data_IF_879449922977
#
_entry.id   IF_879449922977
#
_cell.length_a   1.000
_cell.length_b   1.000
_cell.length_c   1.000
_cell.angle_alpha   90.00
_cell.angle_beta   90.00
_cell.angle_gamma   90.00
#
_symmetry.space_group_name_H-M   'P 1'
#
loop_
_entity.id
_entity.type
_entity.pdbx_description
1 polymer ?
#
# COMPACT_ATOMS: atom_id res chain seq x y z
N UNK A 1 -34.74 -10.72 -54.47
CA UNK A 1 -36.09 -10.93 -53.85
C UNK A 1 -36.06 -11.67 -53.10
N UNK A 2 -36.70 -11.23 -51.34
CA UNK A 2 -37.20 -11.26 -50.22
C UNK A 2 -36.57 -12.22 -49.33
N UNK A 3 -36.02 -11.67 -48.36
CA UNK A 3 -36.11 -11.72 -46.92
C UNK A 3 -36.72 -12.71 -46.45
N UNK A 4 -36.95 -12.93 -45.46
CA UNK A 4 -37.34 -13.29 -44.07
C UNK A 4 -36.74 -13.91 -43.20
N UNK A 5 -36.77 -12.61 -42.31
CA UNK A 5 -36.57 -12.52 -40.53
C UNK A 5 -37.65 -13.70 -39.45
N UNK A 6 -37.39 -14.30 -39.11
CA UNK A 6 -38.60 -14.32 -38.17
C UNK A 6 -38.35 -13.88 -36.62
N UNK A 7 -40.04 -13.38 -36.61
CA UNK A 7 -39.97 -12.18 -35.43
C UNK A 7 -40.88 -13.40 -34.49
N UNK A 8 -40.31 -13.76 -33.25
CA UNK A 8 -40.98 -14.55 -32.49
C UNK A 8 -42.15 -13.25 -32.21
N UNK A 9 -43.11 -13.04 -31.76
CA UNK A 9 -44.28 -11.94 -30.85
C UNK A 9 -44.70 -13.05 -29.98
N UNK A 10 -44.12 -12.56 -28.36
CA UNK A 10 -45.10 -12.85 -27.59
C UNK A 10 -45.56 -11.71 -27.19
N UNK A 11 -46.68 -11.53 -26.86
CA UNK A 11 -47.66 -11.16 -26.74
C UNK A 11 -48.17 -11.27 -24.68
N UNK A 12 -47.91 -10.31 -24.31
CA UNK A 12 -48.29 -10.31 -22.27
C UNK A 12 -48.93 -8.78 -22.61
N UNK A 13 -50.21 -9.54 -21.82
CA UNK A 13 -51.72 -8.77 -21.66
C UNK A 13 -51.19 -7.36 -20.56
N UNK A 14 -51.95 -6.17 -20.96
CA UNK A 14 -52.04 -5.57 -19.90
C UNK A 14 -52.72 -5.60 -18.45
N UNK A 15 -52.26 -5.42 -17.48
CA UNK A 15 -53.01 -5.10 -16.21
C UNK A 15 -52.53 -4.27 -15.43
N UNK A 16 -52.78 -3.32 -15.30
CA UNK A 16 -53.27 -2.18 -14.25
C UNK A 16 -51.98 -1.21 -13.96
N UNK A 17 -52.18 0.22 -13.77
CA UNK A 17 -51.64 1.27 -12.77
C UNK A 17 -51.49 0.55 -12.02
N UNK A 18 -50.05 0.93 -11.71
CA UNK A 18 -50.15 1.08 -9.67
C UNK A 18 -48.94 2.01 -9.90
N UNK A 19 -49.15 3.34 -8.79
CA UNK A 19 -48.21 4.43 -8.79
C UNK A 19 -46.85 4.53 -9.27
N UNK A 20 -46.01 4.99 -10.25
CA UNK A 20 -44.57 5.72 -10.16
C UNK A 20 -43.98 6.28 -8.72
N UNK A 21 -43.74 5.57 -7.93
CA UNK A 21 -42.61 5.51 -6.96
C UNK A 21 -41.55 6.04 -7.42
N UNK A 22 -41.04 7.55 -8.26
CA UNK A 22 -39.86 7.71 -8.23
C UNK A 22 -38.96 7.07 -6.89
N UNK A 23 -38.57 5.75 -7.35
CA UNK A 23 -37.11 5.73 -6.40
C UNK A 23 -36.17 6.54 -7.02
N UNK A 24 -35.84 7.75 -6.06
CA UNK A 24 -34.86 8.34 -6.82
C UNK A 24 -33.44 7.27 -5.75
N UNK A 25 -32.86 6.52 -6.89
CA UNK A 25 -31.70 5.80 -6.27
C UNK A 25 -30.89 7.01 -6.32
N UNK A 26 -30.62 7.60 -4.84
CA UNK A 26 -29.96 8.39 -4.12
C UNK A 26 -28.37 8.06 -4.54
N UNK A 27 -27.89 9.03 -5.77
CA UNK A 27 -26.30 8.73 -5.90
C UNK A 27 -25.61 8.28 -4.70
N UNK A 28 -25.02 7.52 -4.49
CA UNK A 28 -24.58 7.48 -2.91
C UNK A 28 -23.69 8.25 -3.14
N UNK A 29 -23.35 9.26 -1.91
CA UNK A 29 -22.83 10.65 -2.05
C UNK A 29 -21.40 9.91 -0.73
N UNK A 30 -21.20 9.46 -1.74
CA UNK A 30 -19.48 8.59 -1.37
C UNK A 30 -18.36 9.64 -2.27
N UNK A 31 -17.61 10.47 -1.66
CA UNK A 31 -16.85 11.49 -1.72
C UNK A 31 -15.97 11.52 -2.82
N UNK A 32 -16.35 11.69 -4.17
CA UNK A 32 -15.55 11.94 -5.20
C UNK A 32 -14.62 12.72 -4.89
N UNK A 33 -13.33 12.77 -4.82
CA UNK A 33 -11.89 13.32 -4.45
C UNK A 33 -12.86 14.14 -5.74
N UNK A 34 -12.14 15.73 -5.09
CA UNK A 34 -12.37 16.75 -6.02
C UNK A 34 -11.61 16.84 -7.28
N UNK A 35 -12.12 16.76 -8.25
CA UNK A 35 -11.39 16.98 -9.65
C UNK A 35 -10.06 17.37 -9.56
N UNK A 36 -8.76 16.87 -9.81
CA UNK A 36 -7.72 17.28 -9.73
C UNK A 36 -7.74 18.87 -10.99
N UNK A 37 -6.60 19.76 -9.68
CA UNK A 37 -6.59 21.04 -10.68
C UNK A 37 -6.95 21.07 -12.36
N UNK A 38 -7.17 21.46 -13.37
CA UNK A 38 -6.97 21.43 -14.48
C UNK A 38 -5.59 21.19 -14.75
N UNK A 39 -5.60 20.61 -15.95
CA UNK A 39 -3.78 20.24 -16.12
C UNK A 39 -3.08 19.63 -15.12
N UNK A 40 -3.43 19.16 -14.03
CA UNK A 40 -2.80 18.83 -13.24
C UNK A 40 -1.29 17.38 -13.51
N UNK A 41 -2.08 16.84 -14.65
CA UNK A 41 -1.60 15.58 -15.59
C UNK A 41 -1.18 15.65 -16.60
N UNK A 42 -1.20 16.92 -17.37
CA UNK A 42 -0.92 17.35 -19.01
C UNK A 42 0.71 16.69 -19.42
N UNK A 43 1.43 16.54 -18.21
CA UNK A 43 2.82 16.52 -18.46
C UNK A 43 3.24 14.85 -18.51
N UNK A 44 1.84 14.20 -18.05
CA UNK A 44 2.17 12.66 -17.54
C UNK A 44 0.70 11.86 -17.98
N UNK A 45 -0.28 12.25 -19.11
CA UNK A 45 -1.24 12.24 -19.43
C UNK A 45 -1.66 10.52 -18.95
N UNK A 46 -0.72 9.39 -19.35
CA UNK A 46 -1.15 7.99 -18.71
C UNK A 46 -1.07 8.00 -17.32
N UNK A 47 -0.14 8.48 -16.65
CA UNK A 47 -0.37 8.81 -14.95
C UNK A 47 -2.13 9.71 -14.63
N UNK A 48 -2.66 10.05 -15.25
CA UNK A 48 -3.83 11.04 -15.11
C UNK A 48 -4.76 10.04 -15.34
N UNK A 49 -4.75 9.01 -16.17
CA UNK A 49 -5.39 7.83 -16.65
C UNK A 49 -5.52 6.79 -15.72
N UNK A 50 -4.29 6.51 -15.20
CA UNK A 50 -4.07 5.07 -14.39
C UNK A 50 -4.73 5.84 -12.81
N UNK A 51 -4.38 6.97 -12.73
CA UNK A 51 -4.99 7.52 -11.87
C UNK A 51 -6.89 7.57 -11.44
N UNK A 52 -7.44 8.08 -12.46
CA UNK A 52 -8.98 8.11 -12.37
C UNK A 52 -9.60 6.64 -12.85
N UNK A 53 -9.05 5.50 -13.54
CA UNK A 53 -9.34 4.44 -14.14
C UNK A 53 -9.14 3.73 -12.99
N UNK A 54 -8.17 3.52 -12.04
CA UNK A 54 -8.02 1.99 -10.85
C UNK A 54 -7.61 2.90 -9.73
N UNK A 55 -6.90 4.21 -9.69
CA UNK A 55 -6.70 4.40 -7.99
C UNK A 55 -8.54 5.07 -7.65
N UNK A 56 -9.14 5.88 -8.38
CA UNK A 56 -10.20 6.97 -7.86
C UNK A 56 -11.51 6.00 -8.63
N UNK A 57 -11.53 5.06 -9.63
CA UNK A 57 -12.57 4.63 -10.39
C UNK A 57 -12.58 3.11 -10.07
N UNK A 58 -11.67 2.57 -9.34
CA UNK A 58 -11.99 1.17 -8.19
C UNK A 58 -11.28 1.07 -7.26
N UNK A 59 -9.91 1.07 -7.15
CA UNK A 59 -9.30 1.03 -5.83
C UNK A 59 -10.20 1.73 -4.68
N UNK A 60 -10.58 3.05 -4.57
CA UNK A 60 -10.96 3.69 -3.56
C UNK A 60 -12.86 3.21 -3.72
N UNK A 61 -13.60 2.90 -4.42
CA UNK A 61 -14.70 2.48 -4.68
C UNK A 61 -14.66 1.07 -4.02
N UNK A 62 -14.03 0.02 -3.46
CA UNK A 62 -14.05 -1.06 -3.54
C UNK A 62 -14.73 -1.47 -1.75
N UNK A 63 -15.53 -2.18 -1.95
CA UNK A 63 -16.45 -2.36 -0.41
C UNK A 63 -15.75 -2.98 0.60
N UNK A 64 -14.76 -3.60 0.40
CA UNK A 64 -14.25 -4.57 1.77
C UNK A 64 -13.51 -3.91 2.67
N UNK A 65 -13.39 -2.56 2.30
CA UNK A 65 -12.57 -1.24 3.25
C UNK A 65 -13.23 -0.38 2.83
N UNK A 66 -13.72 0.63 3.89
CA UNK A 66 -14.50 1.92 4.46
C UNK A 66 -13.32 2.66 3.57
N UNK A 67 -14.42 4.04 3.16
CA UNK A 67 -13.55 5.21 2.97
C UNK A 67 -12.62 6.07 4.01
N UNK A 68 -13.01 5.72 5.22
CA UNK A 68 -12.74 6.30 6.64
C UNK A 68 -11.35 5.42 7.05
N UNK A 69 -11.50 4.04 6.80
CA UNK A 69 -10.37 3.09 6.92
C UNK A 69 -9.10 3.15 5.48
N UNK A 70 -9.40 3.77 4.66
CA UNK A 70 -8.84 3.90 3.15
C UNK A 70 -8.20 5.44 3.66
N UNK A 71 -8.73 5.97 4.08
CA UNK A 71 -8.23 6.89 4.46
C UNK A 71 -6.91 7.45 5.58
N UNK A 72 -7.24 6.43 6.71
CA UNK A 72 -6.58 6.05 7.99
C UNK A 72 -5.06 5.55 6.67
N UNK A 73 -4.96 4.74 6.34
CA UNK A 73 -3.99 4.09 5.64
C UNK A 73 -3.47 4.91 4.54
N UNK A 74 -4.21 5.51 4.33
CA UNK A 74 -3.08 6.46 3.39
C UNK A 74 -2.34 7.46 4.08
N UNK A 75 -3.35 8.67 4.78
CA UNK A 75 -2.39 9.26 5.54
C UNK A 75 -0.81 8.43 5.97
N UNK A 76 -1.03 7.55 7.20
CA UNK A 76 -0.36 6.78 7.40
C UNK A 76 0.85 6.20 6.25
N UNK A 77 0.21 5.77 5.46
CA UNK A 77 1.79 5.27 4.16
C UNK A 77 2.17 6.61 3.71
N UNK A 78 1.66 7.53 3.57
CA UNK A 78 2.04 8.91 2.87
C UNK A 78 3.13 9.60 4.14
N UNK A 79 2.79 9.60 5.13
CA UNK A 79 3.67 9.83 6.02
C UNK A 79 4.99 8.86 6.11
N UNK A 80 4.83 7.77 6.06
CA UNK A 80 5.98 6.45 6.42
C UNK A 80 6.89 6.83 4.83
N UNK A 81 6.27 7.31 4.11
CA UNK A 81 7.33 7.72 2.46
C UNK A 81 7.41 8.89 2.54
N UNK A 82 7.44 9.93 3.55
CA UNK A 82 8.08 11.38 3.35
C UNK A 82 7.09 11.66 2.33
N UNK A 83 6.14 11.82 1.38
CA UNK A 83 4.88 11.91 0.72
C UNK A 83 4.58 13.43 1.10
N UNK A 84 5.30 14.48 1.48
CA UNK A 84 4.75 15.63 2.11
C UNK A 84 3.19 16.30 1.79
N UNK A 85 3.49 16.42 -0.03
CA UNK A 85 1.96 16.99 -0.68
C UNK A 85 1.30 16.29 -0.75
N UNK A 86 1.07 14.87 -0.69
CA UNK A 86 0.50 13.76 -0.61
C UNK A 86 -0.58 13.58 0.59
N UNK A 87 0.49 13.80 1.52
CA UNK A 87 -0.28 13.68 3.18
C UNK A 87 -0.82 14.98 3.41
N UNK A 88 -0.73 15.95 2.63
CA UNK A 88 -1.03 17.29 3.28
C UNK A 88 -2.75 17.00 2.67
N UNK A 89 -3.12 16.14 1.41
CA UNK A 89 -3.86 16.29 0.50
C UNK A 89 -4.96 15.12 1.17
N UNK A 90 -4.00 13.90 1.55
CA UNK A 90 -4.80 13.17 1.87
C UNK A 90 -5.26 13.10 3.85
N UNK A 91 -4.68 13.60 4.15
CA UNK A 91 -5.15 14.30 5.63
C UNK A 91 -6.65 15.28 6.06
N UNK A 92 -6.65 15.85 4.38
CA UNK A 92 -8.04 16.99 4.32
C UNK A 92 -9.09 15.88 4.07
N UNK A 93 -8.72 14.48 2.98
CA UNK A 93 -9.81 13.33 2.48
C UNK A 93 -9.71 13.11 3.62
N UNK A 94 -9.19 12.32 4.91
CA UNK A 94 -9.14 11.73 5.99
C UNK A 94 -10.23 12.41 6.93
N UNK A 95 -10.51 13.71 7.11
CA UNK A 95 -11.45 14.59 7.63
C UNK A 95 -12.49 14.28 7.56
N UNK A 96 -12.90 14.60 5.67
CA UNK A 96 -14.05 14.67 5.19
C UNK A 96 -14.95 13.26 5.41
N UNK A 97 -13.65 12.01 5.38
CA UNK A 97 -14.20 10.67 5.64
C UNK A 97 -14.18 10.41 6.65
N UNK A 98 -14.55 11.33 7.52
CA UNK A 98 -14.70 10.84 9.24
C UNK A 98 -13.74 10.83 10.25
N UNK A 99 -12.39 10.79 9.69
CA UNK A 99 -11.59 10.17 10.61
C UNK A 99 -11.10 11.33 11.51
N UNK A 100 -10.95 12.08 12.87
CA UNK A 100 -11.23 13.06 13.57
C UNK A 100 -9.49 13.37 13.60
N UNK A 101 -9.70 14.77 14.11
CA UNK A 101 -8.54 16.02 14.73
C UNK A 101 -7.68 14.72 15.43
N UNK A 102 -8.59 14.19 16.69
CA UNK A 102 -7.38 13.16 17.45
C UNK A 102 -6.78 11.90 16.98
N UNK A 103 -7.77 11.14 16.07
CA UNK A 103 -7.30 10.06 15.27
C UNK A 103 -6.17 10.28 14.46
N UNK A 104 -6.03 11.45 13.55
CA UNK A 104 -5.41 12.04 12.73
C UNK A 104 -3.58 12.28 13.68
N UNK A 105 -3.74 13.05 14.90
CA UNK A 105 -2.88 13.20 15.63
C UNK A 105 -2.10 12.40 16.34
N UNK A 106 -2.90 10.91 16.41
CA UNK A 106 -2.47 9.79 16.84
C UNK A 106 -1.95 8.50 15.96
N UNK A 107 -2.41 8.91 14.62
CA UNK A 107 -1.45 8.24 13.32
C UNK A 107 -0.42 8.77 13.28
N UNK A 108 -0.15 9.84 13.55
CA UNK A 108 1.13 10.54 13.46
C UNK A 108 2.35 10.32 14.53
N UNK A 109 1.35 9.96 15.81
CA UNK A 109 2.65 9.59 16.83
C UNK A 109 2.78 7.72 16.62
N UNK A 110 1.57 7.24 16.15
CA UNK A 110 1.72 6.09 15.90
C UNK A 110 2.94 5.35 14.58
N UNK A 111 3.02 6.24 14.02
CA UNK A 111 3.47 5.42 12.82
C UNK A 111 5.19 5.90 12.89
N UNK A 112 5.13 7.30 14.01
CA UNK A 112 6.49 7.58 13.90
C UNK A 112 7.58 6.20 14.70
N UNK A 113 6.81 5.59 15.26
CA UNK A 113 7.33 4.44 16.03
C UNK A 113 7.67 3.69 14.78
N UNK A 114 7.37 3.05 13.81
CA UNK A 114 7.46 2.60 12.61
C UNK A 114 8.21 2.76 11.54
N UNK A 115 8.10 4.36 11.45
CA UNK A 115 8.75 4.57 10.22
C UNK A 115 10.10 5.74 10.63
N UNK A 116 10.13 6.16 11.79
CA UNK A 116 11.11 6.90 12.33
C UNK A 116 10.41 8.80 12.68
N UNK A 117 11.10 8.75 13.67
CA UNK A 117 10.80 10.03 14.24
C UNK A 117 10.77 11.60 13.40
N UNK A 118 11.54 11.93 11.86
CA UNK A 118 11.50 12.64 11.24
C UNK A 118 10.43 12.83 10.30
N UNK A 119 9.53 11.18 10.04
CA UNK A 119 8.61 11.45 9.36
C UNK A 119 6.84 11.49 10.33
N UNK A 120 7.37 11.48 11.86
CA UNK A 120 6.13 12.39 12.17
C UNK A 120 6.43 13.90 12.62
N UNK A 121 7.89 13.99 12.39
CA UNK A 121 7.82 15.99 12.57
C UNK A 121 7.11 16.21 11.13
N UNK A 122 7.61 15.64 9.86
CA UNK A 122 7.23 16.18 8.61
C UNK A 122 5.37 16.21 9.06
N UNK A 123 4.81 14.94 9.61
CA UNK A 123 3.61 14.78 9.46
C UNK A 123 2.80 15.93 10.50
N UNK A 124 4.05 15.98 11.47
CA UNK A 124 2.93 17.18 12.65
C UNK A 124 2.87 18.32 12.00
N UNK A 125 4.24 18.93 10.96
CA UNK A 125 3.88 20.21 10.19
C UNK A 125 3.12 20.38 9.50
N UNK A 126 2.69 19.38 8.83
CA UNK A 126 1.68 19.57 7.70
C UNK A 126 0.44 19.10 8.39
N UNK A 127 -0.03 18.90 9.64
CA UNK A 127 -1.15 18.32 10.16
C UNK A 127 -1.46 20.04 10.76
N UNK A 128 -0.45 20.59 11.64
CA UNK A 128 -0.68 21.75 11.66
C UNK A 128 -1.11 22.76 11.11
N UNK A 129 -0.73 22.77 9.47
CA UNK A 129 -1.00 23.30 8.80
C UNK A 129 -2.94 23.46 8.17
N UNK A 130 -2.97 21.75 8.01
CA UNK A 130 -4.54 21.39 7.56
C UNK A 130 -6.01 21.65 8.38
N UNK A 131 -4.94 21.25 9.80
CA UNK A 131 -5.63 21.72 10.90
C UNK A 131 -6.53 23.86 10.85
N UNK A 132 -5.08 24.48 10.85
CA UNK A 132 -5.60 26.03 10.65
C UNK A 132 -6.35 25.91 9.75
N UNK A 133 -5.91 25.80 8.43
CA UNK A 133 -6.85 26.05 7.11
C UNK A 133 -8.20 25.95 7.28
N UNK A 134 -8.52 24.65 7.94
CA UNK A 134 -10.01 24.39 8.49
C UNK A 134 -10.65 24.59 10.03
N UNK A 135 -9.83 25.32 10.77
CA UNK A 135 -10.37 26.11 11.58
C UNK A 135 -10.33 25.17 12.85
N UNK A 136 -9.89 23.68 12.92
CA UNK A 136 -9.70 23.36 14.04
C UNK A 136 -8.47 23.85 15.23
N UNK A 137 -9.01 23.18 16.26
CA UNK A 137 -7.53 23.60 16.81
C UNK A 137 -6.80 23.37 17.14
N UNK A 138 -5.60 24.08 17.37
CA UNK A 138 -3.86 24.06 17.13
C UNK A 138 -3.72 22.55 18.20
N UNK A 139 -4.36 22.28 19.63
CA UNK A 139 -4.31 21.17 20.18
C UNK A 139 -5.53 20.23 20.16
N UNK A 140 -5.38 18.75 19.41
CA UNK A 140 -6.55 17.90 18.89
C UNK A 140 -7.31 17.90 20.75
N UNK A 141 -8.52 17.95 20.76
CA UNK A 141 -9.13 18.00 21.82
C UNK A 141 -9.11 16.25 22.67
N UNK A 142 -9.53 16.00 24.07
CA UNK A 142 -9.56 14.39 24.41
C UNK A 142 -8.11 13.69 24.58
N UNK A 143 -6.51 14.44 24.19
CA UNK A 143 -5.57 13.25 23.87
C UNK A 143 -5.08 12.81 25.41
N UNK A 144 -4.94 11.39 25.28
CA UNK A 144 -4.92 10.35 26.62
C UNK A 144 -3.24 11.30 26.91
N UNK A 145 -3.01 10.70 28.33
CA UNK A 145 -1.26 11.37 28.94
C UNK A 145 -0.83 10.14 28.07
N UNK A 146 0.53 10.90 27.73
CA UNK A 146 1.52 10.35 27.25
C UNK A 146 3.07 10.05 28.16
N UNK A 147 2.49 8.91 29.14
CA UNK A 147 3.36 8.81 30.18
C UNK A 147 2.74 6.83 30.40
N UNK A 148 3.80 5.79 30.13
CA UNK A 148 3.97 4.71 30.45
C UNK A 148 3.47 4.30 31.73
N UNK A 149 2.55 3.33 32.05
CA UNK A 149 2.28 3.05 33.02
C UNK A 149 3.17 2.26 34.31
N UNK A 150 3.13 2.64 35.13
CA UNK A 150 4.34 2.37 36.22
C UNK A 150 4.81 0.88 36.87
N UNK A 151 3.85 -0.19 36.15
CA UNK A 151 4.34 -1.68 35.98
C UNK A 151 3.57 -1.91 34.66
N UNK A 152 3.99 -1.73 33.16
CA UNK A 152 3.73 -2.41 32.48
C UNK A 152 3.61 -3.71 32.38
N UNK A 153 2.38 -4.27 31.65
CA UNK A 153 2.48 -5.64 30.63
C UNK A 153 3.70 -5.30 29.80
N UNK A 154 5.14 -6.63 30.07
CA UNK A 154 6.08 -6.93 28.82
C UNK A 154 5.42 -8.05 27.82
N UNK A 155 5.06 -7.33 26.90
CA UNK A 155 4.90 -8.46 25.82
C UNK A 155 6.02 -9.11 25.20
N UNK A 156 7.55 -8.68 25.52
CA UNK A 156 8.31 -9.23 24.53
C UNK A 156 9.67 -8.76 25.38
N UNK A 157 9.71 -9.84 26.60
CA UNK A 157 10.71 -9.57 27.78
C UNK A 157 12.09 -10.24 27.53
N UNK A 158 12.19 -11.00 26.28
CA UNK A 158 13.43 -11.66 25.58
C UNK A 158 13.69 -10.89 24.58
N UNK A 159 12.88 -9.63 23.61
CA UNK A 159 13.49 -8.99 22.75
C UNK A 159 14.54 -8.31 23.47
N UNK A 160 15.52 -8.05 22.20
CA UNK A 160 16.79 -7.39 21.98
C UNK A 160 18.08 -8.00 23.50
N UNK A 161 18.05 -8.53 23.94
CA UNK A 161 19.00 -9.46 25.33
C UNK A 161 20.44 -8.40 25.04
N UNK A 162 20.61 -8.18 23.73
CA UNK A 162 22.19 -7.28 23.16
C UNK A 162 22.17 -5.86 23.82
N UNK A 163 20.42 -5.31 23.94
CA UNK A 163 20.30 -3.71 23.72
C UNK A 163 19.33 -3.97 24.49
N UNK A 164 19.11 -4.11 26.51
CA UNK A 164 18.03 -3.70 27.06
C UNK A 164 17.09 -2.42 26.97
N UNK A 165 17.55 -1.46 26.59
CA UNK A 165 17.31 -0.16 26.70
C UNK A 165 16.24 -0.01 25.44
N UNK A 166 16.72 -0.88 24.22
CA UNK A 166 15.66 -0.88 23.37
C UNK A 166 14.64 -1.80 23.50
N UNK A 167 14.68 -2.87 24.43
CA UNK A 167 14.15 -4.33 24.87
C UNK A 167 12.49 -2.86 25.64
N UNK A 168 13.29 -2.04 26.66
CA UNK A 168 12.56 -1.37 27.47
C UNK A 168 11.50 -0.30 26.75
N UNK A 169 11.99 0.56 25.82
CA UNK A 169 11.74 1.16 25.13
C UNK A 169 10.22 0.58 24.15
N UNK A 170 10.41 -0.65 23.59
CA UNK A 170 9.78 -1.32 23.08
C UNK A 170 8.27 -1.34 23.72
N UNK A 171 8.82 -2.03 24.67
CA UNK A 171 7.58 -2.61 25.83
C UNK A 171 6.86 -1.89 26.41
N UNK A 172 7.62 -0.68 26.82
CA UNK A 172 6.98 0.52 27.84
C UNK A 172 6.12 1.60 26.91
N UNK A 173 7.26 1.90 25.63
CA UNK A 173 6.67 3.26 25.34
C UNK A 173 5.82 2.81 23.99
N UNK A 174 6.41 1.64 23.25
CA UNK A 174 5.59 1.39 21.97
C UNK A 174 4.31 0.93 22.68
N UNK A 175 4.47 -0.39 23.19
CA UNK A 175 3.59 -1.35 23.74
C UNK A 175 2.08 -0.83 24.60
N UNK A 176 3.26 -0.60 25.14
CA UNK A 176 2.23 -0.53 27.15
C UNK A 176 1.69 1.11 27.06
N UNK A 177 2.42 1.80 26.31
CA UNK A 177 1.83 3.29 26.01
C UNK A 177 0.77 3.50 24.99
N UNK A 178 1.52 3.88 23.94
CA UNK A 178 1.23 4.21 22.59
C UNK A 178 0.33 3.39 22.43
N UNK A 179 0.22 1.93 21.83
CA UNK A 179 -1.09 0.79 21.21
C UNK A 179 -1.87 1.10 22.77
N UNK A 180 -1.92 1.43 23.43
CA UNK A 180 -3.17 1.27 24.60
C UNK A 180 -3.93 2.78 24.66
N UNK A 181 -3.35 3.76 24.02
CA UNK A 181 -4.26 5.11 23.84
C UNK A 181 -5.51 4.69 22.96
N UNK A 182 -6.64 5.62 23.98
CA UNK A 182 -7.75 5.46 23.14
C UNK A 182 -8.32 6.14 21.82
N UNK A 183 -7.72 6.96 21.40
CA UNK A 183 -7.61 7.82 20.15
C UNK A 183 -7.69 6.67 19.02
N UNK A 184 -6.74 5.78 18.76
CA UNK A 184 -7.03 4.74 17.62
C UNK A 184 -7.51 3.17 18.54
N UNK A 185 -8.53 2.87 17.68
CA UNK A 185 -8.83 1.38 18.43
C UNK A 185 -7.61 0.72 18.43
N UNK A 186 -7.45 -0.35 19.22
CA UNK A 186 -6.66 -1.66 18.52
C UNK A 186 -6.66 -2.01 16.88
N UNK A 187 -8.11 -2.32 16.63
CA UNK A 187 -8.20 -2.60 15.45
C UNK A 187 -7.59 -1.65 14.23
N UNK A 188 -7.68 -0.52 14.16
CA UNK A 188 -7.41 0.90 13.70
C UNK A 188 -5.68 0.79 13.13
N UNK A 189 -5.08 0.41 14.52
CA UNK A 189 -3.35 0.71 15.00
C UNK A 189 -3.03 -0.69 14.03
N UNK A 190 -3.54 -1.42 14.44
CA UNK A 190 -3.18 -3.03 13.54
C UNK A 190 -3.26 -2.55 12.14
N UNK A 191 -4.68 -2.13 11.90
CA UNK A 191 -4.83 -1.71 10.18
C UNK A 191 -3.45 -0.80 9.58
N UNK A 192 -3.56 -0.04 10.36
CA UNK A 192 -2.26 1.22 9.99
C UNK A 192 -1.07 0.77 9.78
N UNK A 193 -0.44 -0.29 10.69
CA UNK A 193 0.50 -0.70 10.91
C UNK A 193 0.93 -2.11 10.20
N UNK A 194 0.30 -2.63 9.58
CA UNK A 194 -0.08 -3.47 8.44
C UNK A 194 0.67 -2.85 6.87
N UNK A 195 -0.62 -1.48 6.80
CA UNK A 195 -0.31 -0.47 5.68
C UNK A 195 1.50 -0.08 6.16
N UNK A 196 1.86 0.36 6.83
CA UNK A 196 3.26 1.13 7.25
C UNK A 196 4.33 -0.03 6.67
N UNK A 197 4.09 -1.31 7.42
CA UNK A 197 5.30 -2.33 7.20
C UNK A 197 4.94 -2.83 5.74
N UNK A 198 3.52 -3.03 5.18
CA UNK A 198 3.91 -3.03 3.92
C UNK A 198 4.48 -2.39 2.85
N UNK A 199 3.92 -0.81 3.16
CA UNK A 199 5.07 0.18 2.27
C UNK A 199 6.19 0.33 2.48
N UNK A 200 6.89 -0.01 3.67
CA UNK A 200 7.81 -0.08 3.79
C UNK A 200 8.84 -1.67 3.68
N UNK A 201 8.20 -2.31 2.96
CA UNK A 201 8.91 -3.53 2.22
C UNK A 201 9.07 -4.17 3.84
N UNK A 202 9.11 -3.97 4.70
CA UNK A 202 9.35 -4.79 6.26
C UNK A 202 8.55 -6.19 6.39
N UNK A 203 9.15 -7.10 6.09
CA UNK A 203 8.60 -8.34 5.69
C UNK A 203 8.22 -8.81 7.02
N UNK A 204 9.08 -9.24 8.48
CA UNK A 204 8.99 -9.69 9.78
C UNK A 204 8.13 -8.70 10.32
N UNK A 205 7.73 -7.52 10.25
CA UNK A 205 6.75 -6.50 10.63
C UNK A 205 5.84 -6.68 9.73
N UNK A 206 5.07 -7.03 8.45
CA UNK A 206 4.23 -7.50 8.18
C UNK A 206 3.71 -8.84 8.68
N UNK A 207 4.62 -9.68 8.64
CA UNK A 207 3.98 -10.77 9.09
C UNK A 207 3.66 -10.54 10.44
N UNK A 208 4.13 -10.34 11.47
CA UNK A 208 3.82 -10.18 13.00
C UNK A 208 2.48 -9.43 12.96
N UNK A 209 2.65 -8.39 12.49
CA UNK A 209 1.08 -7.34 12.29
C UNK A 209 0.25 -7.44 12.01
N UNK A 210 0.42 -8.12 10.67
CA UNK A 210 -0.91 -9.15 9.91
C UNK A 210 -1.16 -10.32 10.80
N UNK A 211 -0.57 -10.96 11.85
CA UNK A 211 -1.31 -11.71 13.08
C UNK A 211 -1.70 -10.99 13.64
N UNK A 212 -1.21 -9.75 14.46
CA UNK A 212 -1.95 -8.87 15.47
C UNK A 212 -3.49 -8.33 14.66
N UNK A 213 -3.40 -7.82 13.86
CA UNK A 213 -4.15 -7.24 13.10
C UNK A 213 -5.77 -8.13 13.03
N UNK A 214 -5.42 -9.72 12.90
CA UNK A 214 -6.53 -10.50 13.09
C UNK A 214 -6.88 -10.72 14.41
N UNK A 215 -6.00 -10.53 15.14
CA UNK A 215 -6.44 -11.00 16.70
C UNK A 215 -7.32 -9.69 17.64
N UNK A 216 -7.02 -8.60 16.47
CA UNK A 216 -7.73 -7.24 16.92
C UNK A 216 -8.97 -7.08 16.04
N UNK A 217 -9.23 -7.79 15.51
CA UNK A 217 -10.54 -8.17 14.48
C UNK A 217 -10.30 -7.37 13.22
N UNK A 218 -9.44 -7.08 12.67
CA UNK A 218 -9.59 -7.09 11.29
C UNK A 218 -9.52 -8.43 10.39
N UNK A 219 -10.93 -8.45 9.15
CA UNK A 219 -10.96 -9.28 8.77
C UNK A 219 -9.84 -9.89 7.58
N UNK A 220 -9.64 -11.34 7.03
CA UNK A 220 -8.77 -11.47 5.90
C UNK A 220 -9.04 -10.68 4.79
N UNK A 221 -10.41 -10.18 4.65
CA UNK A 221 -10.82 -9.67 3.07
C UNK A 221 -10.20 -7.91 3.72
N UNK A 222 -10.14 -7.31 4.37
CA UNK A 222 -10.25 -6.00 5.41
C UNK A 222 -8.28 -6.33 4.66
N UNK A 223 -7.57 -7.63 5.32
CA UNK A 223 -6.01 -7.34 5.00
C UNK A 223 -5.84 -7.20 3.70
N UNK A 224 -6.13 -8.33 2.70
CA UNK A 224 -6.37 -7.96 1.59
C UNK A 224 -6.49 -6.87 0.69
N UNK A 225 -7.91 -5.86 1.36
CA UNK A 225 -7.70 -4.73 0.67
C UNK A 225 -6.67 -3.72 1.17
N UNK A 226 -5.67 -3.42 2.45
CA UNK A 226 -5.00 -3.12 3.04
C UNK A 226 -3.96 -2.96 2.13
N UNK A 227 -3.70 -4.56 1.78
CA UNK A 227 -2.49 -4.70 1.16
C UNK A 227 -2.33 -3.94 -0.56
N UNK A 228 -3.69 -4.33 -1.16
CA UNK A 228 -3.87 -3.56 -2.50
C UNK A 228 -4.43 -2.41 -2.69
N UNK A 229 -4.58 -1.80 -1.72
CA UNK A 229 -4.80 0.10 -1.36
C UNK A 229 -3.02 0.66 -1.38
N UNK A 230 -2.35 -0.22 -0.39
CA UNK A 230 -1.09 0.27 -0.09
C UNK A 230 -0.01 0.07 -1.21
N UNK A 231 -0.84 -1.06 -2.17
CA UNK A 231 0.02 -1.01 -3.70
C UNK A 231 0.58 0.21 -4.72
N UNK A 232 -0.37 1.06 -4.48
CA UNK A 232 -1.04 2.34 -5.76
C UNK A 232 0.07 3.45 -4.70
N UNK A 233 0.44 3.14 -3.76
CA UNK A 233 0.89 4.13 -2.79
C UNK A 233 2.52 4.06 -2.75
N UNK A 234 2.96 2.67 -2.36
CA UNK A 234 4.27 2.33 -2.39
C UNK A 234 4.96 1.28 -3.37
N UNK A 235 4.14 1.04 -4.65
CA UNK A 235 4.21 0.71 -5.76
C UNK A 235 4.02 -0.86 -5.51
N UNK A 236 3.39 -2.17 -6.93
CA UNK A 236 3.29 -3.19 -6.92
C UNK A 236 3.99 -4.14 -6.35
N UNK A 237 5.76 -3.91 -6.18
CA UNK A 237 6.41 -4.89 -5.54
C UNK A 237 6.46 -4.88 -3.90
N UNK A 238 5.77 -3.93 -3.42
CA UNK A 238 5.43 -4.08 -1.67
C UNK A 238 4.02 -4.78 -1.88
N UNK A 239 2.91 -4.43 -2.20
CA UNK A 239 2.17 -5.48 -2.64
C UNK A 239 1.97 -7.24 -2.63
N UNK A 240 3.31 -7.30 -3.36
CA UNK A 240 3.34 -8.72 -3.98
C UNK A 240 4.06 -9.81 -3.22
N UNK A 241 5.52 -8.36 -2.10
CA UNK A 241 6.03 -9.44 -0.83
C UNK A 241 4.57 -9.25 0.01
N UNK A 242 3.87 -8.42 0.45
CA UNK A 242 3.16 -8.82 1.66
C UNK A 242 1.72 -9.75 1.56
N UNK A 243 1.08 -9.71 0.17
CA UNK A 243 0.53 -10.73 -0.23
C UNK A 243 1.06 -12.38 0.01
N UNK A 244 2.36 -12.40 -0.40
CA UNK A 244 2.93 -13.78 0.12
C UNK A 244 2.94 -14.21 1.47
N UNK A 245 3.72 -12.93 2.62
CA UNK A 245 3.27 -12.91 3.62
C UNK A 245 2.48 -13.24 4.79
N UNK A 246 1.20 -11.96 4.16
CA UNK A 246 -0.14 -12.49 4.70
C UNK A 246 -0.96 -13.73 4.61
N UNK A 247 -0.54 -14.15 3.32
CA UNK A 247 -0.73 -15.95 3.38
C UNK A 247 0.02 -16.87 3.76
N UNK A 248 0.87 -16.78 4.22
CA UNK A 248 1.59 -17.43 5.05
C UNK A 248 1.10 -17.61 7.22
N UNK A 249 0.66 -16.03 7.01
CA UNK A 249 0.03 -15.79 8.03
C UNK A 249 -1.44 -16.62 8.28
N UNK A 250 -2.05 -16.31 7.21
CA UNK A 250 -3.37 -17.07 6.97
C UNK A 250 -3.35 -18.39 6.72
N UNK A 251 -2.33 -19.38 6.61
CA UNK A 251 -2.41 -20.65 6.41
C UNK A 251 -1.92 -21.14 8.07
N UNK A 252 -0.80 -20.64 9.06
CA UNK A 252 -0.81 -20.71 10.10
C UNK A 252 -1.89 -20.57 11.13
N UNK A 253 -2.69 -19.59 10.50
CA UNK A 253 -4.11 -19.39 11.65
C UNK A 253 -5.00 -20.69 11.15
N UNK A 254 -4.86 -21.27 10.33
CA UNK A 254 -5.57 -21.93 9.73
C UNK A 254 -7.12 -21.32 8.75
N UNK A 255 -6.96 -20.14 8.48
CA UNK A 255 -7.77 -19.56 7.24
C UNK A 255 -7.49 -20.03 5.74
N UNK A 256 -8.69 -20.17 5.25
CA UNK A 256 -8.60 -20.10 3.69
C UNK A 256 -7.81 -19.35 2.67
N UNK A 257 -6.85 -19.84 1.99
CA UNK A 257 -5.65 -19.66 1.34
C UNK A 257 -6.08 -19.21 -0.26
N UNK A 258 -6.51 -18.14 -0.89
CA UNK A 258 -6.88 -18.07 -2.19
C UNK A 258 -6.04 -19.01 -3.23
N UNK A 259 -5.95 -19.46 -4.15
CA UNK A 259 -5.79 -20.05 -5.07
C UNK A 259 -4.79 -18.96 -5.95
N UNK A 260 -3.43 -18.66 -6.61
CA UNK A 260 -2.90 -18.17 -7.29
C UNK A 260 -1.62 -17.62 -7.08
N UNK A 261 -1.45 -16.42 -7.75
CA UNK A 261 0.02 -15.46 -7.64
C UNK A 261 0.08 -14.77 -6.58
N UNK A 262 -1.23 -14.63 -5.70
CA UNK A 262 -0.83 -13.10 -5.04
C UNK A 262 -2.25 -14.17 -3.99
N UNK A 263 -2.22 -15.23 -3.15
CA UNK A 263 -2.91 -15.72 -2.33
C UNK A 263 -3.43 -14.86 -1.32
N UNK A 264 -2.74 -13.55 -0.64
CA UNK A 264 -3.43 -12.85 0.65
C UNK A 264 -3.69 -11.58 0.36
N UNK A 265 -3.69 -11.71 -0.90
CA UNK A 265 -4.31 -10.29 -1.60
C UNK A 265 -4.98 -10.35 -3.31
N UNK A 266 -5.92 -11.91 -3.38
CA UNK A 266 -5.96 -12.13 -4.32
C UNK A 266 -6.18 -11.37 -5.92
N UNK A 267 -6.68 -10.09 -5.47
CA UNK A 267 -7.09 -8.26 -6.89
C UNK A 267 -6.19 -7.76 -7.43
N UNK A 268 -4.19 -8.07 -6.59
CA UNK A 268 -3.55 -8.07 -6.80
C UNK A 268 -2.78 -8.95 -8.31
N UNK A 269 -3.88 -10.04 -8.96
CA UNK A 269 -3.51 -10.92 -9.89
C UNK A 269 -4.26 -10.07 -10.83
N UNK A 270 -5.39 -9.40 -10.92
CA UNK A 270 -6.21 -8.69 -11.82
C UNK A 270 -5.57 -7.49 -12.27
N UNK A 271 -4.86 -6.59 -10.91
CA UNK A 271 -4.33 -5.64 -11.49
C UNK A 271 -3.08 -5.69 -12.06
N UNK A 272 -2.51 -6.93 -11.20
CA UNK A 272 -0.84 -7.02 -12.43
C UNK A 272 -0.74 -7.47 -14.28
N UNK A 273 -1.88 -8.39 -14.21
CA UNK A 273 -2.32 -8.98 -15.56
C UNK A 273 -2.93 -7.97 -16.47
N UNK A 274 -3.88 -7.24 -15.73
CA UNK A 274 -4.67 -5.89 -16.62
C UNK A 274 -3.31 -4.47 -16.60
N UNK A 275 -3.11 -3.90 -15.34
CA UNK A 275 -2.82 -2.33 -15.59
C UNK A 275 -1.04 -2.82 -15.91
N UNK A 276 -0.56 -3.84 -15.41
CA UNK A 276 0.64 -3.96 -15.06
C UNK A 276 1.13 -4.31 -16.76
N UNK A 277 1.01 -5.63 -16.86
CA UNK A 277 1.28 -6.49 -17.87
C UNK A 277 0.43 -6.08 -19.49
N UNK A 278 -1.14 -6.44 -19.14
CA UNK A 278 -1.62 -6.07 -20.27
C UNK A 278 -1.58 -4.45 -21.10
N UNK A 279 -1.32 -3.69 -19.89
CA UNK A 279 -1.59 -1.87 -20.44
C UNK A 279 -0.17 -1.57 -20.09
N UNK A 280 0.58 -1.26 -19.35
CA UNK A 280 1.52 -0.84 -19.04
C UNK A 280 3.13 -1.18 -20.04
N UNK A 281 3.38 -2.51 -19.45
CA UNK A 281 4.29 -3.43 -20.44
C UNK A 281 4.32 -3.52 -21.78
N UNK A 282 3.21 -3.32 -22.25
CA UNK A 282 2.73 -3.83 -24.09
C UNK A 282 2.98 -2.34 -24.73
N UNK A 283 3.15 -0.89 -24.09
CA UNK A 283 3.22 0.32 -24.24
C UNK A 283 4.34 0.14 -25.35
N UNK A 284 4.94 0.53 -26.66
CA UNK A 284 5.17 1.09 -27.82
C UNK A 284 6.51 1.97 -27.07
N UNK A 285 6.14 2.66 -26.59
CA UNK A 285 6.81 4.13 -26.11
C UNK A 285 8.53 3.84 -25.61
N UNK A 286 8.26 2.83 -24.66
CA UNK A 286 9.75 2.29 -24.16
C UNK A 286 9.50 0.68 -24.43
N UNK A 287 11.30 -0.15 -24.93
CA UNK A 287 11.25 -1.42 -25.46
C UNK A 287 11.03 -1.87 -24.31
N UNK A 288 11.46 -3.35 -24.75
CA UNK A 288 10.58 -4.21 -23.46
C UNK A 288 12.39 -4.29 -22.21
N UNK A 289 13.28 -4.25 -23.55
CA UNK A 289 14.52 -3.86 -23.14
C UNK A 289 14.97 -2.80 -22.18
N UNK A 290 14.32 -1.14 -22.28
CA UNK A 290 14.94 0.02 -21.65
C UNK A 290 13.75 -0.54 -20.64
N UNK A 291 12.06 -0.69 -20.76
CA UNK A 291 11.45 -0.91 -19.18
C UNK A 291 12.34 -1.91 -18.83
N UNK A 292 12.90 -3.09 -18.67
CA UNK A 292 13.90 -3.75 -17.83
C UNK A 292 14.55 -3.14 -17.38
N UNK A 293 15.53 -2.66 -17.60
CA UNK A 293 16.64 -1.88 -17.20
C UNK A 293 16.05 -0.77 -16.34
N UNK A 294 15.11 -0.04 -16.52
CA UNK A 294 14.22 0.86 -15.63
C UNK A 294 13.63 0.04 -14.24
N UNK A 295 13.37 -0.98 -14.30
CA UNK A 295 12.57 -2.06 -13.43
C UNK A 295 13.71 -2.32 -12.33
N UNK A 296 14.63 -2.73 -13.03
CA UNK A 296 15.85 -3.29 -12.41
C UNK A 296 16.21 -2.44 -11.20
N UNK A 297 16.62 -1.18 -12.12
CA UNK A 297 17.20 -0.20 -11.55
C UNK A 297 16.57 0.10 -10.05
N UNK A 298 15.38 0.26 -10.52
CA UNK A 298 14.06 0.84 -9.10
C UNK A 298 14.00 -0.27 -8.24
N UNK A 299 14.16 -1.97 -8.41
CA UNK A 299 14.04 -2.98 -7.90
C UNK A 299 15.24 -2.92 -6.65
N UNK A 300 16.60 -2.60 -7.47
CA UNK A 300 17.75 -2.49 -6.64
C UNK A 300 17.79 -1.36 -5.54
N UNK A 301 17.78 -0.43 -5.82
CA UNK A 301 17.38 1.05 -5.06
C UNK A 301 15.95 0.85 -4.14
N UNK A 302 15.37 -0.14 -4.19
CA UNK A 302 14.77 0.16 -3.66
C UNK A 302 14.62 -1.25 -2.44
N UNK A 303 15.62 -2.34 -2.43
CA UNK A 303 16.42 -3.25 -1.77
C UNK A 303 15.01 -4.46 -2.00
N UNK A 304 14.27 -4.65 -3.01
CA UNK A 304 13.32 -5.11 -3.47
C UNK A 304 13.76 -6.58 -3.94
N UNK A 305 14.35 -7.39 -2.89
CA UNK A 305 14.82 -8.71 -3.29
C UNK A 305 14.25 -9.63 -4.48
N UNK A 306 12.74 -9.89 -4.02
CA UNK A 306 11.88 -10.99 -4.87
C UNK A 306 11.36 -10.87 -5.96
N UNK A 307 11.35 -9.25 -6.31
CA UNK A 307 11.17 -8.52 -7.11
C UNK A 307 12.16 -7.60 -8.69
N UNK A 308 13.23 -7.93 -7.65
CA UNK A 308 15.03 -7.67 -8.36
C UNK A 308 14.87 -8.90 -9.03
N UNK A 309 14.82 -10.09 -8.41
CA UNK A 309 15.23 -11.47 -9.32
C UNK A 309 14.60 -11.97 -10.04
N UNK A 310 13.15 -11.42 -10.32
CA UNK A 310 12.27 -11.76 -11.13
C UNK A 310 12.28 -10.67 -12.26
N UNK A 311 12.81 -9.44 -11.85
CA UNK A 311 13.28 -8.15 -13.42
C UNK A 311 14.56 -8.28 -13.74
N UNK A 312 15.70 -9.23 -12.62
CA UNK A 312 16.72 -9.59 -13.44
C UNK A 312 16.81 -10.85 -15.20
N UNK A 313 16.28 -11.65 -14.59
CA UNK A 313 15.54 -12.80 -15.22
C UNK A 313 14.83 -12.36 -16.39
N UNK A 314 13.78 -11.62 -16.27
CA UNK A 314 13.02 -10.89 -17.78
C UNK A 314 13.92 -9.83 -17.94
N UNK A 315 15.06 -8.83 -17.73
CA UNK A 315 15.91 -8.32 -18.22
C UNK A 315 16.58 -9.12 -19.65
N UNK A 316 17.32 -9.87 -18.43
CA UNK A 316 18.00 -11.14 -19.34
C UNK A 316 17.38 -11.34 -20.62
N UNK A 317 16.07 -12.45 -20.63
CA UNK A 317 15.21 -12.77 -21.70
C UNK A 317 14.97 -11.40 -22.15
N UNK A 318 14.61 -9.94 -22.24
CA UNK A 318 14.88 -9.07 -23.27
C UNK A 318 15.72 -8.25 -23.59
N UNK A 319 16.73 -9.10 -23.23
CA UNK A 319 18.00 -8.87 -24.45
C UNK A 319 19.03 -7.83 -23.28
N UNK A 320 18.51 -7.32 -22.03
CA UNK A 320 19.73 -6.62 -21.37
C UNK A 320 21.03 -7.47 -21.14
N UNK A 321 22.17 -7.55 -21.48
CA UNK A 321 23.20 -8.31 -21.59
C UNK A 321 24.02 -8.04 -20.02
N UNK A 322 24.58 -9.04 -19.80
CA UNK A 322 25.24 -9.63 -17.82
C UNK A 322 26.18 -8.76 -17.78
N UNK A 323 26.66 -7.97 -18.92
CA UNK A 323 27.48 -6.75 -18.58
C UNK A 323 27.14 -5.43 -18.43
N UNK A 324 26.02 -4.80 -19.11
CA UNK A 324 24.84 -3.85 -18.87
C UNK A 324 24.03 -4.35 -17.17
N UNK A 325 23.99 -5.29 -16.94
CA UNK A 325 23.49 -5.00 -15.47
C UNK A 325 24.02 -5.00 -14.59
N UNK A 326 25.60 -5.60 -15.19
CA UNK A 326 26.89 -5.52 -14.03
C UNK A 326 27.26 -3.57 -13.87
N UNK A 327 27.08 -3.13 -14.61
CA UNK A 327 27.03 -1.29 -15.01
C UNK A 327 25.84 -0.89 -14.20
N UNK A 328 24.69 -1.39 -14.24
CA UNK A 328 23.75 -0.76 -14.32
C UNK A 328 23.39 -1.02 -12.44
N UNK A 329 23.94 -2.48 -11.95
CA UNK A 329 24.59 -2.43 -10.94
C UNK A 329 25.17 -1.37 -9.66
N UNK A 330 26.42 -1.08 -10.48
CA UNK A 330 27.96 -0.51 -10.27
C UNK A 330 26.60 0.92 -10.20
N UNK A 331 26.65 1.74 -11.11
CA UNK A 331 25.57 2.65 -11.50
C UNK A 331 24.41 2.90 -10.10
N UNK A 332 23.73 2.06 -10.04
CA UNK A 332 22.53 2.37 -9.02
C UNK A 332 23.35 2.38 -7.63
N UNK A 333 24.43 1.61 -7.58
CA UNK A 333 24.79 1.23 -5.91
C UNK A 333 25.25 3.14 -5.84
N UNK A 334 25.74 3.88 -6.32
CA UNK A 334 26.69 5.20 -6.21
C UNK A 334 25.28 6.18 -5.61
N UNK A 335 24.34 6.10 -6.35
CA UNK A 335 22.72 6.90 -6.28
C UNK A 335 22.28 6.36 -4.79
N UNK A 336 21.75 5.13 -4.57
CA UNK A 336 21.37 4.54 -3.70
C UNK A 336 21.74 3.68 -2.72
N UNK A 337 22.96 3.71 -2.36
CA UNK A 337 23.69 3.29 -1.17
C UNK A 337 24.73 1.65 -1.73
N UNK A 338 25.62 1.53 -0.96
CA UNK A 338 26.49 0.47 -0.79
C UNK A 338 26.31 -1.02 -0.89
N UNK A 339 25.14 -0.94 0.03
CA UNK A 339 24.29 -1.98 0.42
C UNK A 339 23.27 -2.63 -0.60
N UNK A 340 22.57 -1.78 -1.36
CA UNK A 340 21.51 -1.85 -2.28
C UNK A 340 22.61 -2.67 -3.60
N UNK A 341 23.48 -2.24 -3.50
CA UNK A 341 24.68 -2.94 -4.54
C UNK A 341 25.12 -4.12 -4.60
N UNK A 342 25.50 -4.14 -3.02
CA UNK A 342 26.09 -5.55 -3.04
C UNK A 342 24.90 -6.77 -2.82
N UNK A 343 23.96 -6.14 -2.48
CA UNK A 343 22.59 -7.08 -2.35
C UNK A 343 22.13 -7.44 -3.92
N UNK A 344 22.13 -6.75 -4.73
CA UNK A 344 21.86 -6.85 -6.07
C UNK A 344 22.81 -7.91 -6.75
N UNK A 345 23.94 -7.37 -6.22
CA UNK A 345 25.19 -8.09 -6.99
C UNK A 345 25.60 -9.23 -6.97
N UNK A 346 24.91 -9.82 -5.30
CA UNK A 346 24.77 -11.46 -4.83
C UNK A 346 23.89 -12.33 -5.59
N UNK A 347 22.58 -11.25 -6.05
CA UNK A 347 21.65 -11.87 -6.37
C UNK A 347 21.31 -12.21 -8.12
N UNK A 348 22.49 -10.91 -8.26
CA UNK A 348 22.57 -11.04 -9.82
C UNK A 348 23.25 -12.35 -10.26
N UNK A 349 24.47 -12.67 -9.54
CA UNK A 349 25.82 -13.96 -9.55
C UNK A 349 24.33 -15.25 -9.53
N UNK A 350 23.75 -15.30 -8.07
CA UNK A 350 22.80 -16.46 -8.25
C UNK A 350 22.31 -16.74 -9.79
N UNK A 351 21.68 -15.72 -10.27
CA UNK A 351 21.16 -16.07 -11.57
C UNK A 351 22.07 -16.14 -12.16
N UNK A 352 22.94 -15.80 -12.68
CA UNK A 352 23.85 -16.02 -13.72
C UNK A 352 24.51 -17.27 -13.75
N UNK A 353 24.35 -17.64 -12.50
CA UNK A 353 25.29 -19.39 -12.29
C UNK A 353 23.71 -20.63 -12.27
N UNK A 354 22.82 -19.83 -11.97
CA UNK A 354 21.40 -20.73 -12.22
C UNK A 354 21.71 -21.05 -13.86
N UNK A 355 21.47 -19.66 -14.65
CA UNK A 355 20.98 -19.67 -15.61
C UNK A 355 22.72 -20.38 -16.99
N UNK A 356 23.81 -20.82 -16.21
CA UNK A 356 25.01 -21.25 -16.69
C UNK A 356 25.79 -20.40 -17.46
N UNK A 357 25.73 -18.96 -17.15
CA UNK A 357 26.15 -17.69 -17.88
C UNK A 357 27.72 -17.58 -17.31
N UNK A 358 28.26 -17.12 -18.24
CA UNK A 358 29.56 -16.26 -18.03
C UNK A 358 29.30 -14.94 -16.66
N UNK A 359 30.07 -14.80 -15.86
CA UNK A 359 30.46 -13.63 -15.37
C UNK A 359 30.38 -12.70 -15.61
N UNK A 360 29.96 -11.54 -15.72
CA UNK A 360 30.48 -9.89 -16.34
C UNK A 360 31.99 -10.01 -15.76
N UNK A 361 32.77 -9.23 -16.55
CA UNK A 361 34.27 -8.79 -16.59
C UNK A 361 34.39 -7.39 -15.78
#
# INVERSE_FOLDING_TARGET
MLNRKSRINVSIGLCKLAALGILVVSSSIYAQQPPPPPGAYDAAPYLGQVRNTYVYGDIWERPNLSSRDRSMITVAVNQALYATNELRLHMGRALENGVTQSELSEIIAHVMWYAGFPTGVNAARVAAEVFAERNLPAIPPGASPRQPPTDPEVEFPEAYPQTPYLRDLLNQVVYAETWRRSELSPRDRSMITVAVGTALYASSEVRYHVGRALSNGVTQDEVSEIITHVTFYSGFPTGVNASRIAAEVFEVRGLPVAAGRFPGAPYLEELIDGLVYGETWTRDQLSARDRSLATIAVTIAGYQSDQLRVHLRRGLDNGVTAQEISELIAQVTLYSGFPTGVNGSRIFAEILQERGMPMPE
#
